data_IF_564202887077
#
_entry.id   IF_564202887077
#
_cell.length_a   1.000
_cell.length_b   1.000
_cell.length_c   1.000
_cell.angle_alpha   90.00
_cell.angle_beta   90.00
_cell.angle_gamma   90.00
#
_symmetry.space_group_name_H-M   'P 1'
#
loop_
_entity.id
_entity.type
_entity.pdbx_description
1 polymer ?
#
# COMPACT_ATOMS: atom_id res chain seq x y z
N UNK A 1 7.99 12.79 4.94
CA UNK A 1 7.47 13.20 6.13
C UNK A 1 8.69 14.47 5.98
N UNK A 2 9.89 14.25 6.39
CA UNK A 2 11.41 15.55 6.58
C UNK A 2 11.04 16.28 5.28
N UNK A 3 11.11 15.76 4.00
CA UNK A 3 10.96 16.61 3.38
C UNK A 3 9.60 18.03 2.92
N UNK A 4 8.75 17.13 3.05
CA UNK A 4 7.61 18.38 3.73
C UNK A 4 7.42 18.51 5.16
N UNK A 5 8.49 19.11 6.01
CA UNK A 5 8.08 19.01 7.50
C UNK A 5 7.33 19.17 8.39
N UNK A 6 6.31 17.68 7.58
CA UNK A 6 5.35 17.04 8.27
C UNK A 6 5.15 16.62 9.61
N UNK A 7 3.98 16.69 10.49
CA UNK A 7 4.26 16.05 11.76
C UNK A 7 3.32 15.04 11.78
N UNK A 8 4.50 13.78 11.21
CA UNK A 8 4.21 12.43 10.84
C UNK A 8 5.28 11.14 11.60
N UNK A 9 4.59 10.87 11.92
CA UNK A 9 5.14 9.06 12.58
C UNK A 9 5.62 8.38 11.73
N UNK A 10 6.83 7.57 11.98
CA UNK A 10 6.73 6.19 11.48
C UNK A 10 5.53 5.55 11.74
N UNK A 11 4.56 5.64 13.24
CA UNK A 11 3.77 4.40 12.77
C UNK A 11 2.70 4.70 12.24
N UNK A 12 2.19 6.21 12.04
CA UNK A 12 1.57 6.52 10.73
C UNK A 12 1.75 6.15 9.31
N UNK A 13 3.44 6.31 8.79
CA UNK A 13 3.46 5.82 7.69
C UNK A 13 2.78 4.33 7.44
N UNK A 14 3.59 3.36 8.28
CA UNK A 14 3.45 2.18 8.13
C UNK A 14 1.81 1.73 7.85
N UNK A 15 0.78 2.81 8.27
CA UNK A 15 -0.74 2.54 8.12
C UNK A 15 -0.94 3.07 6.66
N UNK A 16 -0.41 4.01 5.97
CA UNK A 16 -0.79 3.91 5.08
C UNK A 16 -1.11 3.39 3.66
N UNK A 17 -0.18 2.27 3.63
CA UNK A 17 0.00 1.45 2.81
C UNK A 17 -1.57 0.24 3.21
N UNK A 18 -1.76 -0.16 4.33
CA UNK A 18 -2.96 -0.87 4.97
C UNK A 18 -4.23 0.58 4.27
N UNK A 19 -3.86 1.61 5.10
CA UNK A 19 -5.64 2.68 4.63
C UNK A 19 -5.81 2.92 2.77
N UNK A 20 -4.66 2.47 2.68
CA UNK A 20 -5.12 2.28 0.99
C UNK A 20 -5.80 1.13 0.61
N UNK A 21 -4.89 0.38 0.53
CA UNK A 21 -5.77 -0.91 0.89
C UNK A 21 -7.24 -1.22 1.43
N UNK A 22 -7.44 -0.95 2.64
CA UNK A 22 -8.74 -1.32 2.93
C UNK A 22 -9.77 -0.42 2.16
N UNK A 23 -9.42 1.22 1.94
CA UNK A 23 -10.68 1.76 0.95
C UNK A 23 -10.80 1.83 -0.34
N UNK A 24 -9.31 0.85 -0.58
CA UNK A 24 -9.83 0.11 -2.14
C UNK A 24 -10.62 -0.70 -1.99
N UNK A 25 -10.35 -1.98 -1.08
CA UNK A 25 -11.54 -2.99 -0.91
C UNK A 25 -12.42 -2.84 -0.61
N UNK A 26 -13.09 -1.73 -0.16
CA UNK A 26 -14.30 -1.42 0.33
C UNK A 26 -15.60 -0.24 -0.88
N UNK A 27 -14.21 -0.13 -1.89
CA UNK A 27 -14.77 0.32 -2.88
C UNK A 27 -15.14 -0.58 -3.98
N UNK A 28 -14.07 -1.44 -4.25
CA UNK A 28 -14.11 -2.87 -4.76
C UNK A 28 -15.64 -3.37 -5.13
N UNK A 29 -15.92 -3.66 -3.71
CA UNK A 29 -16.79 -4.34 -2.89
C UNK A 29 -18.46 -3.52 -3.10
N UNK A 30 -18.15 -2.39 -2.92
CA UNK A 30 -19.58 -1.14 -3.26
C UNK A 30 -19.62 -1.48 -4.76
N UNK A 31 -18.55 -1.19 -5.38
CA UNK A 31 -19.08 -0.73 -6.63
C UNK A 31 -18.95 -2.16 -7.88
N UNK A 32 -19.09 -3.59 -6.44
CA UNK A 32 -19.30 -4.78 -7.37
C UNK A 32 -18.22 -4.66 -8.56
N UNK A 33 -17.18 -4.54 -8.67
CA UNK A 33 -15.72 -4.56 -9.41
C UNK A 33 -15.28 -6.33 -9.27
N UNK A 34 -15.51 -6.33 -10.51
CA UNK A 34 -14.44 -8.18 -10.93
C UNK A 34 -13.02 -8.18 -10.81
N UNK A 35 -12.50 -6.90 -11.04
CA UNK A 35 -10.99 -7.16 -10.54
C UNK A 35 -10.55 -7.76 -8.90
N UNK A 36 -9.57 -8.53 -8.88
CA UNK A 36 -9.02 -8.69 -7.77
C UNK A 36 -8.05 -8.05 -7.18
N UNK A 37 -7.98 -7.70 -5.87
CA UNK A 37 -7.08 -6.82 -5.72
C UNK A 37 -5.53 -7.47 -4.86
N UNK A 38 -4.16 -7.22 -5.57
CA UNK A 38 -3.08 -7.84 -5.41
C UNK A 38 -2.57 -7.24 -4.51
N UNK A 39 -2.13 -7.13 -3.08
CA UNK A 39 -1.17 -6.49 -1.78
C UNK A 39 -0.05 -7.23 -2.51
N UNK A 40 1.45 -6.31 -2.81
CA UNK A 40 2.29 -6.99 -2.72
C UNK A 40 3.54 -5.47 -2.13
N UNK A 41 4.67 -6.26 -2.01
CA UNK A 41 5.64 -5.44 -1.34
C UNK A 41 5.32 -5.01 0.43
N UNK A 42 5.28 -6.06 0.60
CA UNK A 42 4.80 -6.34 2.48
C UNK A 42 6.43 -5.49 2.98
N UNK A 43 6.10 -4.59 4.07
CA UNK A 43 7.27 -4.40 5.34
C UNK A 43 7.42 -4.77 6.37
N UNK A 44 6.44 -5.88 6.83
CA UNK A 44 6.17 -6.73 8.15
C UNK A 44 5.05 -7.66 7.81
N UNK A 45 4.62 -8.09 8.84
CA UNK A 45 3.38 -9.19 9.11
C UNK A 45 1.87 -8.68 9.64
N UNK A 46 1.95 -7.03 9.54
CA UNK A 46 1.16 -6.20 9.70
C UNK A 46 0.23 -6.11 8.96
N UNK A 47 0.73 -6.17 7.57
CA UNK A 47 -0.42 -5.96 6.31
C UNK A 47 -0.87 -7.19 6.25
N UNK A 48 -0.20 -8.57 6.39
CA UNK A 48 -1.48 -10.20 6.40
C UNK A 48 -2.24 -9.55 7.73
N UNK A 49 -1.89 -9.73 9.02
CA UNK A 49 -2.62 -9.47 10.00
C UNK A 49 -4.12 -8.14 9.64
N UNK A 50 -3.72 -7.31 9.43
CA UNK A 50 -4.79 -5.72 9.34
C UNK A 50 -5.70 -6.21 8.25
N UNK A 51 -5.46 -7.05 7.16
CA UNK A 51 -6.12 -7.60 6.02
C UNK A 51 -6.72 -8.26 5.83
N UNK A 52 -6.63 -9.23 7.27
CA UNK A 52 -7.48 -11.03 7.66
C UNK A 52 -8.65 -10.64 6.94
N UNK A 53 -9.15 -11.61 6.37
CA UNK A 53 -10.57 -11.57 5.85
C UNK A 53 -10.60 -10.86 4.74
N UNK A 54 -10.29 -10.70 3.95
CA UNK A 54 -10.33 -9.78 2.79
C UNK A 54 -10.34 -10.68 1.56
N UNK A 55 -11.20 -10.74 0.42
CA UNK A 55 -10.85 -11.21 -1.01
C UNK A 55 -10.09 -10.71 -1.54
N UNK A 56 -8.87 -10.69 -1.35
CA UNK A 56 -7.58 -10.30 -2.05
C UNK A 56 -6.61 -11.56 -1.94
N UNK A 57 -5.37 -10.98 -3.18
CA UNK A 57 -4.26 -11.78 -3.42
C UNK A 57 -3.42 -11.20 -2.53
N UNK A 58 -2.35 -12.15 -1.98
CA UNK A 58 -1.46 -11.16 -0.94
C UNK A 58 -0.14 -11.82 -2.01
N UNK A 59 0.90 -10.98 -2.32
CA UNK A 59 2.08 -11.86 -3.10
C UNK A 59 3.16 -11.36 -1.94
N UNK A 60 3.76 -12.53 -1.88
CA UNK A 60 4.40 -12.49 -0.41
C UNK A 60 5.80 -12.62 -0.82
N UNK A 61 6.97 -12.08 -0.44
CA UNK A 61 8.36 -12.06 -1.20
C UNK A 61 9.02 -13.43 0.20
N UNK A 62 10.32 -13.69 -0.18
CA UNK A 62 10.45 -15.08 0.75
C UNK A 62 10.69 -14.93 2.12
N UNK A 63 11.69 -13.56 2.50
CA UNK A 63 11.92 -12.85 4.16
C UNK A 63 10.53 -12.92 4.98
N UNK A 64 9.40 -12.41 4.23
CA UNK A 64 7.86 -12.15 5.28
C UNK A 64 7.17 -13.68 4.96
N UNK A 65 7.94 -14.69 4.38
CA UNK A 65 7.40 -15.96 4.39
C UNK A 65 7.61 -16.48 5.42
N UNK A 66 8.86 -16.71 5.89
CA UNK A 66 9.43 -17.44 7.29
C UNK A 66 8.71 -16.25 8.56
N UNK A 67 9.26 -15.19 8.54
CA UNK A 67 8.26 -14.47 9.72
C UNK A 67 6.64 -15.15 9.46
N UNK A 68 5.82 -14.71 8.81
CA UNK A 68 4.63 -15.17 8.41
C UNK A 68 4.42 -16.64 8.93
N UNK A 69 5.22 -17.99 9.13
CA UNK A 69 5.05 -19.16 9.50
C UNK A 69 5.35 -19.61 10.74
N UNK A 70 6.53 -18.29 10.95
CA UNK A 70 7.51 -18.60 12.45
C UNK A 70 6.71 -17.28 13.38
N UNK A 71 6.08 -17.07 13.32
CA UNK A 71 5.07 -16.16 14.53
C UNK A 71 4.10 -16.75 14.93
N UNK A 72 3.52 -17.04 15.95
CA UNK A 72 2.24 -17.11 16.16
C UNK A 72 1.48 -15.77 16.35
N UNK A 73 0.64 -15.68 14.69
CA UNK A 73 -0.34 -14.16 14.69
C UNK A 73 -1.44 -14.50 15.02
N UNK A 74 -1.82 -13.10 15.60
CA UNK A 74 -3.56 -13.50 15.15
C UNK A 74 -4.30 -13.70 14.54
N UNK A 75 -4.91 -14.48 14.58
CA UNK A 75 -5.85 -15.28 13.41
C UNK A 75 -7.25 -15.02 13.53
N UNK A 76 -6.97 -13.30 13.62
CA UNK A 76 -8.21 -12.46 13.21
C UNK A 76 -8.91 -11.96 12.67
N UNK A 77 -10.18 -11.76 11.85
CA UNK A 77 -10.94 -11.18 10.65
C UNK A 77 -10.43 -9.38 11.22
N UNK A 78 -9.80 -8.59 10.62
CA UNK A 78 -9.43 -7.66 10.73
C UNK A 78 -9.57 -6.64 9.10
N UNK A 79 -10.33 -7.04 8.12
CA UNK A 79 -10.49 -6.32 7.24
C UNK A 79 -11.97 -5.04 7.38
N UNK A 80 -12.57 -5.06 7.76
CA UNK A 80 -12.81 -4.19 8.35
C UNK A 80 -13.02 -2.75 9.63
N UNK A 81 -11.96 -3.29 10.32
CA UNK A 81 -11.25 -2.52 11.19
C UNK A 81 -10.81 -1.37 10.58
N UNK A 82 -11.27 0.02 10.60
CA UNK A 82 -10.86 0.95 10.26
C UNK A 82 -9.18 1.66 10.81
N UNK A 83 -8.43 2.21 10.10
CA UNK A 83 -7.53 2.88 10.42
C UNK A 83 -7.62 4.37 11.30
N UNK A 84 -7.40 4.44 12.51
CA UNK A 84 -8.08 6.01 13.03
C UNK A 84 -8.26 7.11 12.14
N UNK A 85 -9.05 8.17 12.41
CA UNK A 85 -9.32 8.98 11.77
C UNK A 85 -8.51 9.92 11.77
N UNK A 86 -7.93 10.18 12.67
CA UNK A 86 -6.78 11.12 13.05
C UNK A 86 -5.26 10.34 12.38
N UNK A 87 -5.18 9.61 12.13
CA UNK A 87 -4.11 8.85 11.65
C UNK A 87 -4.29 9.17 10.12
N UNK A 88 -5.58 8.71 9.88
CA UNK A 88 -5.56 9.78 8.19
C UNK A 88 -5.84 11.08 8.65
N UNK A 89 -5.93 12.07 8.81
CA UNK A 89 -5.76 13.33 9.43
C UNK A 89 -4.58 13.87 8.84
N UNK A 90 -3.55 12.89 9.80
CA UNK A 90 -1.64 13.22 9.77
C UNK A 90 -1.23 13.04 8.50
N UNK A 91 -1.97 11.76 7.79
CA UNK A 91 -1.09 11.30 6.79
C UNK A 91 -1.80 12.37 5.20
N UNK A 92 -3.20 12.54 5.45
CA UNK A 92 -3.72 13.84 4.79
C UNK A 92 -2.67 14.94 4.62
N UNK A 93 -2.55 15.40 5.26
CA UNK A 93 -1.00 16.58 5.52
C UNK A 93 -0.74 16.13 4.28
N UNK A 94 -0.05 15.09 3.43
CA UNK A 94 0.66 14.63 2.53
C UNK A 94 0.30 14.55 1.33
N UNK A 95 0.44 15.96 0.01
CA UNK A 95 -0.24 15.40 -0.94
C UNK A 95 0.05 14.05 -2.21
N UNK A 96 0.68 13.96 -1.78
CA UNK A 96 1.40 12.62 -2.96
C UNK A 96 -0.08 10.87 -1.86
N UNK A 97 -0.14 11.24 -0.86
CA UNK A 97 -1.20 10.22 -0.07
C UNK A 97 -2.63 10.69 -0.16
N UNK A 98 -2.79 11.58 -0.35
CA UNK A 98 -4.27 12.32 -0.95
C UNK A 98 -4.49 11.45 -1.94
N UNK A 99 -3.40 12.28 -3.43
CA UNK A 99 -4.04 11.06 -4.49
C UNK A 99 -3.55 9.65 -4.32
N UNK A 100 -3.29 8.91 -3.65
CA UNK A 100 -3.10 7.34 -3.95
C UNK A 100 -4.20 6.90 -3.21
N UNK A 101 -4.89 8.08 -1.50
CA UNK A 101 -5.95 7.69 -0.95
C UNK A 101 -7.44 8.27 -1.58
N UNK A 102 -7.24 8.97 -2.08
CA UNK A 102 -8.97 9.59 -2.50
C UNK A 102 -9.04 8.95 -3.94
N UNK A 103 -10.03 8.50 -3.96
CA UNK A 103 -10.51 8.04 -5.26
C UNK A 103 -10.53 9.26 -6.18
N UNK A 104 -10.99 10.31 -6.38
CA UNK A 104 -10.53 11.24 -7.10
C UNK A 104 -9.21 12.16 -6.87
N UNK A 105 -8.73 11.69 -6.44
CA UNK A 105 -7.03 12.54 -5.74
C UNK A 105 -6.45 12.32 -6.55
N UNK A 106 -6.51 11.46 -8.01
CA UNK A 106 -5.64 11.68 -9.27
C UNK A 106 -6.29 11.62 -10.54
N UNK A 107 -6.36 12.06 -11.78
CA UNK A 107 -6.82 11.74 -12.90
C UNK A 107 -5.95 10.76 -14.05
N UNK A 108 -6.81 9.84 -14.23
CA UNK A 108 -5.83 8.78 -14.98
C UNK A 108 -4.97 9.23 -15.53
N UNK A 109 -4.95 10.07 -16.72
CA UNK A 109 -3.80 11.23 -17.37
C UNK A 109 -2.68 11.69 -16.73
N UNK A 110 -2.68 11.73 -15.28
CA UNK A 110 -1.84 12.04 -14.41
C UNK A 110 -1.29 11.26 -13.61
N UNK A 111 -1.60 9.76 -13.82
CA UNK A 111 -0.84 8.73 -13.22
C UNK A 111 0.97 8.54 -13.45
N UNK A 112 0.81 8.85 -14.78
CA UNK A 112 2.36 8.35 -15.66
C UNK A 112 3.38 9.52 -14.83
N UNK A 113 3.12 10.98 -14.43
CA UNK A 113 3.60 11.56 -13.93
C UNK A 113 3.78 11.56 -12.15
N UNK A 114 3.19 10.51 -11.71
CA UNK A 114 3.13 10.54 -9.89
C UNK A 114 4.55 10.13 -9.63
N UNK A 115 4.60 10.96 -8.96
CA UNK A 115 6.39 9.99 -8.48
C UNK A 115 6.77 9.32 -8.01
N UNK A 116 5.89 8.35 -7.05
CA UNK A 116 5.89 7.17 -7.38
C UNK A 116 5.70 6.20 -7.99
N UNK A 117 5.48 6.29 -9.15
CA UNK A 117 5.07 5.40 -10.38
C UNK A 117 6.64 5.84 -11.73
N UNK A 118 6.92 6.96 -11.22
CA UNK A 118 8.15 7.02 -12.16
C UNK A 118 9.12 6.46 -11.73
N UNK A 119 9.48 6.25 -10.60
CA UNK A 119 10.30 6.05 -9.36
C UNK A 119 10.26 4.75 -9.33
N UNK A 120 8.90 3.36 -9.41
CA UNK A 120 9.13 1.75 -9.87
C UNK A 120 9.54 1.79 -11.51
N UNK A 121 9.35 3.05 -12.56
CA UNK A 121 9.48 2.89 -13.36
C UNK A 121 10.84 2.77 -13.36
N UNK A 122 11.67 3.56 -13.04
CA UNK A 122 12.73 4.00 -13.35
C UNK A 122 13.67 2.80 -12.32
N UNK A 123 13.08 2.15 -11.35
CA UNK A 123 13.80 1.52 -10.14
C UNK A 123 13.95 -0.12 -11.42
N UNK A 124 13.35 -0.14 -12.77
CA UNK A 124 12.56 -1.69 -13.35
C UNK A 124 13.42 -1.26 -14.30
N UNK A 125 13.92 -0.01 -14.84
CA UNK A 125 14.62 0.51 -16.13
C UNK A 125 16.12 0.04 -15.77
N UNK A 126 16.88 0.94 -14.57
CA UNK A 126 18.24 0.83 -14.47
C UNK A 126 18.46 -0.41 -13.79
N UNK A 127 17.66 -1.03 -12.78
CA UNK A 127 18.28 -2.50 -12.06
C UNK A 127 17.63 -3.62 -12.99
N UNK A 128 16.86 -3.34 -13.84
CA UNK A 128 17.14 -4.50 -14.84
C UNK A 128 17.02 -4.02 -16.27
N UNK A 129 16.21 -3.70 -16.76
CA UNK A 129 16.10 -3.49 -18.34
C UNK A 129 17.69 -3.16 -18.62
N UNK A 130 18.69 -2.27 -18.10
CA UNK A 130 19.50 -1.66 -18.66
C UNK A 130 20.63 -2.64 -18.25
N UNK A 131 20.64 -3.35 -17.26
CA UNK A 131 21.86 -4.37 -16.90
C UNK A 131 21.60 -5.71 -18.35
N UNK A 132 20.59 -6.26 -18.15
CA UNK A 132 20.35 -6.63 -19.31
C UNK A 132 20.73 -6.59 -20.97
N UNK A 133 20.29 -5.61 -21.56
CA UNK A 133 20.71 -4.91 -22.31
C UNK A 133 22.34 -4.78 -22.73
N UNK A 134 22.98 -4.76 -21.68
CA UNK A 134 24.63 -3.96 -21.48
C UNK A 134 25.22 -5.87 -21.26
N UNK A 135 24.47 -6.90 -21.66
CA UNK A 135 24.80 -8.55 -21.43
C UNK A 135 25.35 -8.90 -22.70
#
# INVERSE_FOLDING_TARGET
AHDCEADISESDIRQAGLAVSKRAYSIYKQRSYEATLIVAALRGTYHMTELAGAEIIMSIAPPYQEMLLSEELPCEVRIDHQIPGDVIERLSTLPEFVRAYEPEGMQPKDFITYGVTQKTLAQFHEGGWKLLENF
#
